data_IF_999593895781
#
_entry.id   IF_999593895781
#
_cell.length_a   1.000
_cell.length_b   1.000
_cell.length_c   1.000
_cell.angle_alpha   90.00
_cell.angle_beta   90.00
_cell.angle_gamma   90.00
#
_symmetry.space_group_name_H-M   'P 1'
#
loop_
_entity.id
_entity.type
_entity.pdbx_description
1 polymer ?
#
# COMPACT_ATOMS: atom_id res chain seq x y z
N UNK A 1 0.61 15.69 -11.93
CA UNK A 1 0.65 16.30 -13.36
C UNK A 1 -0.54 16.04 -14.10
N UNK A 2 -0.94 16.92 -15.05
CA UNK A 2 -2.07 16.62 -15.70
C UNK A 2 -2.21 15.33 -16.73
N UNK A 3 -3.33 13.99 -17.10
CA UNK A 3 -3.05 13.07 -17.36
C UNK A 3 -4.77 12.21 -17.43
N UNK A 4 -4.78 11.17 -17.65
CA UNK A 4 -5.73 10.71 -18.47
C UNK A 4 -6.37 9.45 -16.73
N UNK A 5 -8.00 9.73 -16.80
CA UNK A 5 -7.92 8.73 -15.87
C UNK A 5 -9.36 8.03 -16.54
N UNK A 6 -9.56 6.67 -16.26
CA UNK A 6 -10.82 5.88 -17.61
C UNK A 6 -10.91 6.64 -18.85
N UNK A 7 -9.90 6.78 -19.54
CA UNK A 7 -10.17 7.81 -20.41
C UNK A 7 -10.30 9.24 -20.68
N UNK A 8 -10.50 9.27 -19.72
CA UNK A 8 -10.91 11.25 -19.43
C UNK A 8 -9.67 12.06 -19.03
N UNK A 9 -9.32 12.91 -19.62
CA UNK A 9 -8.48 13.86 -19.48
C UNK A 9 -8.51 14.66 -18.08
N UNK A 10 -7.83 14.64 -17.40
CA UNK A 10 -8.17 15.64 -16.07
C UNK A 10 -6.84 16.60 -15.68
N UNK A 11 -7.11 17.46 -15.86
CA UNK A 11 -6.48 18.67 -15.12
C UNK A 11 -5.41 17.80 -13.98
N UNK A 12 -3.86 19.00 -13.70
CA UNK A 12 -3.30 18.15 -13.03
C UNK A 12 -3.75 19.74 -11.16
N UNK A 13 -2.88 19.37 -10.46
CA UNK A 13 -3.45 19.44 -9.31
C UNK A 13 -3.46 20.93 -8.97
N UNK A 14 -2.55 21.46 -9.64
CA UNK A 14 -2.35 23.15 -9.56
C UNK A 14 -2.99 23.96 -10.99
N UNK A 15 -3.58 23.35 -11.52
CA UNK A 15 -5.06 23.64 -12.51
C UNK A 15 -6.38 23.72 -12.19
N UNK A 16 -6.58 23.48 -10.70
CA UNK A 16 -7.81 23.52 -10.03
C UNK A 16 -8.28 24.71 -10.01
N UNK A 17 -9.39 24.63 -9.63
CA UNK A 17 -9.98 26.44 -9.64
C UNK A 17 -9.32 26.96 -8.00
N UNK A 18 -9.68 26.22 -7.33
CA UNK A 18 -9.00 26.59 -5.80
C UNK A 18 -7.86 26.35 -5.58
N UNK A 19 -6.77 26.06 -6.46
CA UNK A 19 -4.71 25.71 -6.07
C UNK A 19 -4.28 26.79 -6.66
N UNK A 20 -3.55 27.33 -5.65
CA UNK A 20 -2.45 28.62 -5.83
C UNK A 20 -1.66 27.77 -7.04
N UNK A 21 -1.67 27.96 -7.87
CA UNK A 21 -0.28 27.78 -9.03
C UNK A 21 0.98 27.34 -8.61
N UNK A 22 1.47 27.90 -7.75
CA UNK A 22 3.05 28.01 -7.53
C UNK A 22 2.91 27.30 -6.11
N UNK A 23 1.29 26.20 -5.61
CA UNK A 23 1.44 25.45 -4.28
C UNK A 23 2.17 24.32 -4.49
N UNK A 24 3.14 23.67 -3.39
CA UNK A 24 3.87 22.58 -3.44
C UNK A 24 3.37 21.62 -2.58
N UNK A 25 1.99 21.32 -2.08
CA UNK A 25 1.09 21.05 -1.31
C UNK A 25 1.45 19.27 -1.85
N UNK A 26 1.50 18.13 -1.36
CA UNK A 26 2.16 17.29 -1.76
C UNK A 26 0.71 16.25 -1.78
N UNK A 27 0.31 15.82 -3.16
CA UNK A 27 -0.81 15.12 -3.08
C UNK A 27 -0.77 13.51 -3.17
N UNK A 28 0.84 13.31 -3.09
CA UNK A 28 1.44 11.54 -2.86
C UNK A 28 2.27 12.02 -1.78
N UNK A 29 2.45 10.45 -1.29
CA UNK A 29 3.88 10.10 -0.46
C UNK A 29 4.07 8.96 -0.36
N UNK A 30 5.27 8.43 -0.44
CA UNK A 30 5.73 7.39 0.04
C UNK A 30 7.02 7.07 0.87
N UNK A 31 7.42 6.17 1.93
CA UNK A 31 8.40 6.13 2.54
C UNK A 31 8.92 4.74 2.80
N UNK A 32 9.93 4.81 2.91
CA UNK A 32 10.51 3.66 4.03
C UNK A 32 10.67 3.35 5.25
N UNK A 33 10.10 2.35 5.96
CA UNK A 33 10.21 2.91 7.53
C UNK A 33 10.55 1.33 8.26
N UNK A 34 11.36 2.07 9.10
CA UNK A 34 11.24 0.61 10.20
C UNK A 34 10.67 0.65 11.57
N UNK A 35 10.21 -0.25 11.91
CA UNK A 35 9.79 -0.54 13.82
C UNK A 35 11.28 -0.96 14.43
N UNK A 36 11.85 -0.38 15.56
CA UNK A 36 12.83 -0.42 16.40
C UNK A 36 12.29 -1.39 17.37
N UNK A 37 12.51 -3.01 16.99
CA UNK A 37 12.21 -3.73 17.54
C UNK A 37 12.54 -5.06 17.61
N UNK A 38 13.01 -6.16 18.45
CA UNK A 38 13.56 -7.58 18.85
C UNK A 38 11.94 -8.20 17.23
N UNK A 39 10.93 -7.95 17.12
CA UNK A 39 10.08 -8.75 16.37
C UNK A 39 10.32 -8.54 14.81
N UNK A 40 10.55 -6.83 14.33
CA UNK A 40 10.59 -6.48 13.36
C UNK A 40 11.83 -5.71 13.12
N UNK A 41 13.33 -6.37 13.39
CA UNK A 41 14.72 -5.98 13.36
C UNK A 41 15.00 -6.36 12.00
N UNK A 42 15.60 -5.06 11.10
CA UNK A 42 15.71 -5.40 9.38
C UNK A 42 14.53 -5.63 8.50
N UNK A 43 13.05 -5.48 8.97
CA UNK A 43 12.05 -5.46 8.40
C UNK A 43 11.31 -4.18 7.85
N UNK A 44 12.02 -3.33 6.49
CA UNK A 44 11.20 -2.47 6.39
C UNK A 44 9.59 -2.72 5.77
N UNK A 45 9.60 -1.43 6.47
CA UNK A 45 7.62 -1.09 6.00
C UNK A 45 7.50 0.11 4.96
N UNK A 46 6.63 -0.31 3.56
CA UNK A 46 7.00 0.58 2.63
C UNK A 46 5.08 1.03 3.14
N UNK A 47 5.13 2.68 3.06
CA UNK A 47 3.61 3.20 2.90
C UNK A 47 3.94 3.97 1.37
N UNK A 48 2.91 4.23 0.77
CA UNK A 48 2.10 4.59 -0.11
C UNK A 48 1.34 4.78 0.00
N UNK A 49 0.90 6.42 -0.27
CA UNK A 49 -0.69 6.73 -0.89
C UNK A 49 -0.81 8.24 -1.57
N UNK A 50 -2.25 8.35 -2.04
CA UNK A 50 -1.78 9.46 -3.16
C UNK A 50 -3.13 9.72 -3.80
N UNK A 51 -3.28 10.86 -4.46
CA UNK A 51 -4.33 10.91 -5.10
C UNK A 51 -4.40 11.27 -6.53
N UNK A 52 -5.51 10.91 -7.36
CA UNK A 52 -5.36 11.33 -9.01
C UNK A 52 -4.44 9.67 -9.00
N UNK A 53 -4.71 8.56 -8.66
CA UNK A 53 -4.13 7.25 -8.43
C UNK A 53 -4.77 6.66 -9.83
N UNK A 54 -4.55 5.09 -10.24
CA UNK A 54 -5.57 4.62 -11.38
C UNK A 54 -6.22 3.65 -11.02
N UNK A 55 -6.61 3.60 -9.62
CA UNK A 55 -7.45 3.29 -9.20
C UNK A 55 -7.41 3.68 -7.41
N UNK A 56 -9.27 3.64 -6.87
CA UNK A 56 -8.71 3.41 -5.20
C UNK A 56 -8.85 2.55 -5.16
N UNK A 57 -7.81 1.66 -4.16
CA UNK A 57 -7.35 0.82 -3.41
C UNK A 57 -6.99 1.08 -2.10
N UNK A 58 -7.51 0.21 -0.90
CA UNK A 58 -6.53 -0.14 0.24
C UNK A 58 -6.20 -1.01 0.52
N UNK A 59 -5.09 -1.15 0.67
CA UNK A 59 -4.33 -3.24 0.72
C UNK A 59 -3.08 -2.57 1.73
N UNK A 60 -2.78 -4.09 2.22
CA UNK A 60 -1.89 -4.49 2.75
C UNK A 60 -0.95 -5.56 2.09
N UNK A 61 0.04 -5.33 1.48
CA UNK A 61 0.80 -6.45 1.40
C UNK A 61 1.89 -6.78 2.37
N UNK A 62 1.99 -8.13 2.73
CA UNK A 62 2.85 -9.37 3.37
C UNK A 62 3.60 -10.14 2.16
N UNK A 63 4.89 -9.49 2.24
CA UNK A 63 5.50 -10.04 1.06
C UNK A 63 6.49 -11.33 2.46
N UNK A 64 7.07 -12.41 2.28
CA UNK A 64 7.61 -13.57 2.82
C UNK A 64 9.04 -13.32 2.24
N UNK A 65 10.08 -13.99 3.07
CA UNK A 65 11.42 -13.95 2.63
C UNK A 65 11.33 -15.69 1.75
N UNK A 66 12.06 -14.97 0.61
CA UNK A 66 12.30 -16.60 -0.08
C UNK A 66 12.96 -17.40 0.89
N UNK A 67 12.78 -18.84 0.96
CA UNK A 67 13.74 -19.95 1.53
C UNK A 67 14.96 -20.20 0.82
N UNK A 68 15.77 -20.39 1.87
CA UNK A 68 17.10 -20.30 1.39
C UNK A 68 17.80 -21.20 0.93
N UNK A 69 17.19 -22.35 0.35
CA UNK A 69 17.20 -23.97 -0.59
C UNK A 69 16.43 -23.95 -1.66
N UNK A 70 16.64 -23.64 -2.90
CA UNK A 70 16.50 -24.12 -3.49
C UNK A 70 16.33 -25.85 -4.02
N UNK A 71 14.97 -26.09 -3.38
CA UNK A 71 14.83 -27.79 -3.28
C UNK A 71 14.25 -27.98 -4.73
N UNK A 72 13.94 -27.30 -5.65
CA UNK A 72 13.85 -27.94 -7.26
C UNK A 72 14.54 -27.32 -7.88
N UNK A 73 15.96 -27.04 -7.93
CA UNK A 73 17.01 -27.31 -8.74
C UNK A 73 16.94 -26.73 -9.49
N UNK A 74 17.44 -26.32 -10.35
CA UNK A 74 18.42 -25.41 -11.36
C UNK A 74 17.01 -25.48 -12.58
N UNK A 75 16.19 -25.63 -12.74
CA UNK A 75 14.91 -25.89 -13.32
C UNK A 75 14.04 -24.96 -13.33
N UNK A 76 14.22 -23.74 -11.98
CA UNK A 76 13.33 -22.68 -11.88
C UNK A 76 13.97 -21.33 -11.97
N UNK A 77 13.73 -20.61 -12.89
CA UNK A 77 14.21 -19.32 -12.62
C UNK A 77 13.35 -18.82 -11.34
N UNK A 78 14.10 -18.23 -10.94
CA UNK A 78 13.45 -17.10 -9.75
C UNK A 78 12.36 -17.22 -8.91
N UNK A 79 12.26 -18.33 -7.82
CA UNK A 79 11.04 -18.72 -7.15
C UNK A 79 10.66 -17.06 -6.54
N UNK A 80 9.48 -16.81 -7.02
CA UNK A 80 8.71 -15.75 -6.40
C UNK A 80 8.36 -15.74 -4.96
N UNK A 81 8.14 -14.33 -4.29
CA UNK A 81 8.16 -14.88 -3.13
C UNK A 81 6.38 -15.15 -2.56
N UNK A 82 6.20 -15.58 -1.63
CA UNK A 82 5.40 -15.84 -1.17
C UNK A 82 4.69 -14.37 -0.72
N UNK A 83 3.28 -14.26 -0.60
CA UNK A 83 2.57 -12.93 -0.64
C UNK A 83 1.39 -13.23 0.35
N UNK A 84 1.13 -12.41 1.19
CA UNK A 84 -0.28 -12.13 1.76
C UNK A 84 -0.65 -11.05 1.55
N UNK A 85 -1.94 -10.95 0.97
CA UNK A 85 -2.56 -9.67 0.77
C UNK A 85 -3.88 -9.84 1.24
N UNK A 86 -3.88 -8.39 2.11
CA UNK A 86 -5.57 -7.64 2.79
C UNK A 86 -5.97 -6.69 1.70
N UNK A 87 -6.79 -7.10 0.90
CA UNK A 87 -7.39 -6.14 0.40
C UNK A 87 -8.79 -5.69 1.46
N UNK A 88 -8.64 -4.01 1.55
CA UNK A 88 -9.61 -3.30 2.55
C UNK A 88 -10.90 -2.71 2.08
N UNK A 89 -10.63 -1.98 1.01
CA UNK A 89 -11.35 -1.24 0.19
C UNK A 89 -10.43 -1.16 -1.39
N UNK A 90 -11.54 -1.43 -2.11
CA UNK A 90 -13.45 -1.31 -2.51
C UNK A 90 -13.60 -2.70 -2.12
N UNK A 91 -13.21 -3.76 -2.44
CA UNK A 91 -13.08 -5.34 -2.63
C UNK A 91 -12.32 -6.01 -0.90
N UNK A 92 -13.27 -6.27 -0.40
CA UNK A 92 -12.54 -6.89 1.52
C UNK A 92 -12.26 -8.56 0.53
N UNK A 93 -10.58 -8.56 1.01
CA UNK A 93 -10.58 -9.78 0.61
C UNK A 93 -9.14 -10.25 0.99
N UNK A 94 -8.72 -11.53 1.29
CA UNK A 94 -7.86 -12.05 1.51
C UNK A 94 -7.32 -12.99 0.64
N UNK A 95 -5.80 -12.64 -0.04
CA UNK A 95 -5.44 -13.68 -1.30
C UNK A 95 -3.77 -13.64 -0.51
N UNK A 96 -3.77 -14.94 -0.63
CA UNK A 96 -2.29 -15.65 -0.49
C UNK A 96 -1.99 -16.17 -1.72
N UNK A 97 -0.61 -15.57 -1.85
CA UNK A 97 0.21 -15.99 -3.09
C UNK A 97 1.38 -17.22 -3.04
N UNK A 98 1.08 -17.76 -3.56
CA UNK A 98 1.98 -18.95 -3.25
C UNK A 98 2.29 -19.65 -4.23
N UNK A 99 3.76 -20.37 -3.91
CA UNK A 99 3.97 -21.10 -5.43
C UNK A 99 3.73 -23.15 -4.54
N UNK A 100 3.06 -23.57 -5.67
CA UNK A 100 2.56 -25.12 -5.68
C UNK A 100 3.23 -25.79 -7.01
N UNK A 101 3.67 -26.97 -7.04
CA UNK A 101 3.65 -28.31 -8.08
C UNK A 101 2.98 -28.05 -9.00
N UNK A 102 3.48 -28.07 -10.74
CA UNK A 102 2.56 -27.74 -11.41
C UNK A 102 1.66 -28.98 -11.93
N UNK A 103 0.52 -29.22 -12.06
CA UNK A 103 -0.32 -30.60 -12.17
C UNK A 103 0.53 -31.42 -13.92
N UNK A 104 1.55 -32.22 -13.43
CA UNK A 104 1.48 -32.75 -14.49
C UNK A 104 3.22 -33.71 -14.08
N UNK A 105 3.57 -34.49 -15.53
CA UNK A 105 4.56 -34.92 -15.25
C UNK A 105 5.82 -33.61 -15.56
N UNK A 106 6.74 -33.33 -13.85
CA UNK A 106 7.57 -32.59 -14.34
C UNK A 106 7.47 -32.06 -12.47
N UNK A 107 8.45 -31.13 -11.99
CA UNK A 107 8.72 -30.61 -10.61
C UNK A 107 8.97 -29.13 -10.95
N UNK A 108 8.17 -28.29 -12.03
CA UNK A 108 8.30 -27.00 -12.19
C UNK A 108 6.88 -26.44 -11.12
N UNK A 109 7.50 -24.93 -10.12
CA UNK A 109 6.64 -24.65 -9.53
C UNK A 109 5.79 -23.36 -10.06
N UNK A 110 4.33 -22.92 -10.09
CA UNK A 110 3.96 -22.41 -10.54
C UNK A 110 2.92 -21.15 -9.41
N UNK A 111 3.04 -20.34 -9.30
CA UNK A 111 2.90 -18.84 -8.46
C UNK A 111 1.08 -19.20 -8.69
N UNK A 112 -0.04 -19.75 -7.70
CA UNK A 112 -1.18 -19.64 -7.26
C UNK A 112 -1.65 -18.78 -6.65
N UNK A 113 -2.83 -18.45 -6.44
CA UNK A 113 -3.20 -17.18 -5.83
C UNK A 113 -4.91 -18.06 -5.31
N UNK A 114 -4.65 -17.85 -4.05
CA UNK A 114 -5.71 -18.42 -2.81
C UNK A 114 -6.81 -17.53 -2.39
N UNK A 115 -7.79 -17.37 -3.04
CA UNK A 115 -8.38 -16.00 -3.02
C UNK A 115 -9.68 -16.22 -1.58
N UNK A 116 -10.07 -14.96 -0.88
CA UNK A 116 -11.33 -15.37 0.42
C UNK A 116 -12.12 -13.72 -0.31
N UNK A 117 -13.04 -14.19 -0.42
CA UNK A 117 -13.61 -12.56 -1.12
C UNK A 117 -14.79 -12.52 0.07
N UNK A 118 -15.18 -11.92 0.58
CA UNK A 118 -16.21 -11.45 1.81
C UNK A 118 -17.48 -10.84 1.19
N UNK A 119 -17.76 -10.49 -0.11
CA UNK A 119 -18.86 -9.88 -0.69
C UNK A 119 -19.74 -11.56 -1.03
N UNK A 120 -18.50 -12.33 -1.80
CA UNK A 120 -19.22 -13.61 -2.42
C UNK A 120 -19.26 -15.34 -1.05
N UNK A 121 -19.45 -14.17 0.28
CA UNK A 121 -18.83 -15.51 0.58
C UNK A 121 -20.14 -15.18 1.98
N UNK A 122 -20.34 -14.24 2.15
CA UNK A 122 -21.46 -13.62 3.00
C UNK A 122 -22.34 -12.40 2.60
N UNK A 123 -23.47 -12.92 2.39
CA UNK A 123 -24.75 -11.74 2.47
C UNK A 123 -25.40 -11.31 4.15
N UNK A 124 -24.53 -9.99 3.88
CA UNK A 124 -24.79 -9.81 4.88
C UNK A 124 -25.28 -7.97 4.88
N UNK A 125 -26.10 -7.24 5.38
CA UNK A 125 -26.06 -5.96 5.52
C UNK A 125 -24.67 -5.45 5.98
N UNK A 126 -23.94 -4.42 4.90
CA UNK A 126 -22.70 -3.91 5.80
C UNK A 126 -23.47 -2.72 5.80
N UNK A 127 -22.59 -2.87 7.57
CA UNK A 127 -22.86 -1.53 8.76
C UNK A 127 -21.75 -0.28 8.37
N UNK A 128 -22.16 0.58 7.94
CA UNK A 128 -21.44 2.19 7.50
C UNK A 128 -20.53 2.31 8.58
N UNK A 129 -19.01 2.66 8.29
CA UNK A 129 -18.26 2.64 9.27
C UNK A 129 -18.98 3.43 11.00
N UNK A 130 -19.23 4.41 10.72
CA UNK A 130 -19.63 5.44 11.64
C UNK A 130 -20.80 4.52 12.29
N UNK A 131 -21.95 4.26 11.76
CA UNK A 131 -23.08 3.39 12.66
C UNK A 131 -22.18 2.25 13.34
N UNK A 132 -21.14 1.57 12.95
CA UNK A 132 -20.30 0.56 13.99
C UNK A 132 -19.99 1.68 15.30
N UNK A 133 -18.90 2.95 14.81
CA UNK A 133 -18.27 3.50 15.70
C UNK A 133 -19.30 4.01 16.65
N UNK A 134 -20.20 4.39 16.34
CA UNK A 134 -21.27 5.25 17.17
C UNK A 134 -21.89 3.96 17.98
N UNK A 135 -22.41 2.82 17.73
CA UNK A 135 -22.68 1.36 18.31
C UNK A 135 -21.34 1.13 19.47
N UNK A 136 -20.09 1.57 19.08
CA UNK A 136 -19.40 1.10 19.73
C UNK A 136 -18.85 2.24 21.22
N UNK A 137 -19.41 3.36 20.85
CA UNK A 137 -18.69 4.43 21.48
C UNK A 137 -20.88 4.33 23.01
N UNK A 138 -22.23 4.03 22.14
CA UNK A 138 -22.68 3.56 23.10
C UNK A 138 -22.38 2.13 24.42
N UNK A 139 -21.92 1.98 23.82
CA UNK A 139 -21.19 0.33 24.58
C UNK A 139 -20.32 0.41 25.36
N UNK A 140 -19.48 1.76 25.31
CA UNK A 140 -17.98 2.15 25.72
C UNK A 140 -16.98 0.92 25.46
N UNK A 141 -16.84 0.82 24.59
CA UNK A 141 -16.27 -0.44 23.27
C UNK A 141 -15.07 0.67 23.05
N UNK A 142 -14.66 0.71 23.48
CA UNK A 142 -13.07 1.73 22.81
C UNK A 142 -11.79 1.13 22.06
N UNK A 143 -12.12 0.09 21.66
CA UNK A 143 -11.28 -0.72 20.41
C UNK A 143 -10.93 0.00 19.47
N UNK A 144 -11.68 0.46 18.67
CA UNK A 144 -11.81 1.02 17.41
C UNK A 144 -11.17 2.77 17.56
N UNK A 145 -11.21 3.20 18.11
CA UNK A 145 -10.56 4.67 19.07
C UNK A 145 -9.17 4.42 18.87
N UNK A 146 -8.80 6.29 18.51
CA UNK A 146 -6.95 6.32 18.79
C UNK A 146 -7.12 7.01 20.09
N UNK A 147 -6.55 5.89 20.65
CA UNK A 147 -6.23 6.77 22.29
C UNK A 147 -4.96 7.46 22.35
N UNK A 148 -4.86 8.54 23.22
CA UNK A 148 -3.94 10.01 23.23
C UNK A 148 -2.88 9.82 23.48
N UNK A 149 -2.44 9.05 24.04
CA UNK A 149 -1.00 8.36 23.71
C UNK A 149 -0.14 7.73 22.15
N UNK A 150 -1.41 6.94 21.90
CA UNK A 150 -1.04 6.54 20.28
C UNK A 150 -1.14 7.94 19.39
N UNK A 151 -1.67 8.74 19.43
CA UNK A 151 -1.82 10.19 18.29
C UNK A 151 -0.80 10.61 18.76
N UNK A 152 -0.25 10.93 19.81
CA UNK A 152 0.71 11.88 20.07
C UNK A 152 2.22 11.05 19.82
N UNK A 153 2.19 9.70 19.20
CA UNK A 153 3.56 8.86 18.77
C UNK A 153 3.07 8.78 17.77
N UNK A 154 2.19 8.80 16.84
CA UNK A 154 2.17 9.36 15.29
C UNK A 154 2.51 10.48 14.84
N UNK A 155 1.82 11.58 16.08
CA UNK A 155 2.61 13.23 15.52
C UNK A 155 3.91 12.99 15.47
N UNK A 156 4.50 12.76 16.79
CA UNK A 156 6.15 12.46 16.75
C UNK A 156 6.65 11.89 15.62
N UNK A 157 6.55 11.23 14.94
CA UNK A 157 6.55 10.35 13.56
C UNK A 157 7.12 11.07 12.59
N UNK A 158 5.62 12.19 12.61
CA UNK A 158 5.10 12.87 11.35
C UNK A 158 5.62 13.84 11.44
N UNK A 159 5.96 14.95 12.34
CA UNK A 159 5.90 16.59 12.50
C UNK A 159 7.29 16.97 11.60
N UNK A 160 7.95 15.67 12.39
CA UNK A 160 9.41 16.47 12.19
C UNK A 160 9.91 15.88 10.00
N UNK A 161 8.82 15.06 9.79
CA UNK A 161 8.40 14.65 8.19
C UNK A 161 8.30 16.41 7.56
N UNK A 162 7.18 16.66 8.08
CA UNK A 162 6.59 17.96 7.60
C UNK A 162 7.23 19.28 7.73
N UNK A 163 8.15 19.22 8.83
CA UNK A 163 9.06 20.21 9.00
C UNK A 163 9.83 20.34 8.14
N UNK A 164 10.52 19.33 8.40
CA UNK A 164 11.19 19.33 7.25
C UNK A 164 11.48 20.01 5.82
N UNK A 165 10.28 19.30 5.17
CA UNK A 165 9.62 20.19 3.92
C UNK A 165 9.15 21.40 4.02
N UNK A 166 8.56 21.91 4.93
CA UNK A 166 8.16 23.03 4.74
C UNK A 166 9.83 24.14 4.95
N UNK A 167 10.22 23.44 5.96
CA UNK A 167 11.80 24.38 5.61
C UNK A 167 12.77 24.57 4.86
N UNK A 168 12.87 23.40 4.42
CA UNK A 168 13.92 22.44 3.44
C UNK A 168 13.23 22.69 1.95
N UNK A 169 12.71 23.45 1.18
CA UNK A 169 12.04 22.73 -0.05
C UNK A 169 12.73 22.44 -1.29
N UNK A 170 12.04 20.96 -1.40
CA UNK A 170 13.10 20.27 -2.52
C UNK A 170 13.77 20.81 -3.62
N UNK A 171 14.91 20.57 -4.07
CA UNK A 171 15.23 21.40 -5.16
C UNK A 171 14.37 20.71 -6.80
N UNK A 172 13.90 19.70 -6.35
CA UNK A 172 13.17 18.75 -7.59
C UNK A 172 11.73 18.18 -6.54
N UNK A 173 10.64 18.69 -6.92
CA UNK A 173 9.40 18.02 -6.22
C UNK A 173 9.05 16.58 -8.16
N UNK A 174 8.82 15.52 -7.15
CA UNK A 174 8.90 14.19 -8.23
C UNK A 174 7.41 14.97 -8.38
N UNK A 175 6.90 14.87 -9.80
CA UNK A 175 5.88 15.12 -10.25
C UNK A 175 5.31 13.71 -10.98
N UNK A 176 4.07 13.47 -11.34
CA UNK A 176 3.52 12.05 -11.73
C UNK A 176 2.16 12.60 -12.42
N UNK A 177 2.13 12.00 -13.81
CA UNK A 177 1.09 12.16 -14.34
C UNK A 177 -0.37 11.50 -13.89
N UNK A 178 -1.75 12.38 -13.95
CA UNK A 178 -2.99 12.07 -13.39
C UNK A 178 -3.54 10.15 -13.96
N UNK A 179 -3.82 9.60 -13.18
CA UNK A 179 -4.19 8.38 -13.95
C UNK A 179 -2.86 7.31 -13.32
N UNK A 180 -1.41 7.60 -13.21
CA UNK A 180 -0.47 7.03 -13.06
C UNK A 180 0.02 6.48 -11.25
N UNK A 181 0.44 5.41 -11.27
CA UNK A 181 0.75 4.76 -9.66
C UNK A 181 1.42 5.98 -8.89
N UNK A 182 1.93 7.04 -9.12
CA UNK A 182 3.06 7.96 -8.37
C UNK A 182 4.29 8.29 -9.35
N UNK A 183 5.03 8.97 -8.70
CA UNK A 183 6.54 9.46 -9.13
C UNK A 183 7.37 8.14 -9.39
N UNK A 184 7.92 7.88 -10.20
CA UNK A 184 9.32 6.52 -10.61
C UNK A 184 9.98 6.32 -9.06
N UNK A 185 10.29 7.85 -8.92
CA UNK A 185 11.11 7.65 -7.62
C UNK A 185 10.39 7.12 -5.89
N UNK A 186 8.93 6.56 -6.38
CA UNK A 186 8.37 5.40 -5.86
C UNK A 186 8.69 4.08 -6.05
N UNK A 187 8.35 3.98 -6.73
CA UNK A 187 9.18 2.32 -7.20
C UNK A 187 10.90 2.27 -6.90
N UNK A 188 11.37 3.04 -7.35
CA UNK A 188 12.98 3.26 -7.40
C UNK A 188 13.28 3.01 -5.97
N UNK A 189 12.11 3.21 -5.23
CA UNK A 189 12.30 2.98 -3.76
C UNK A 189 12.11 1.34 -2.77
N UNK A 190 11.57 1.27 -3.81
CA UNK A 190 11.43 -0.69 -3.18
C UNK A 190 12.66 -1.23 -4.12
N UNK A 191 12.83 -0.69 -5.00
CA UNK A 191 13.48 -1.75 -5.92
C UNK A 191 14.93 -1.81 -5.58
N UNK A 192 15.88 -0.42 -4.80
CA UNK A 192 16.96 -0.47 -4.11
C UNK A 192 17.31 -1.79 -3.80
N UNK A 193 16.05 -1.95 -2.58
CA UNK A 193 16.13 -3.37 -1.78
C UNK A 193 15.48 -5.34 -2.51
N UNK A 194 15.39 -4.75 -4.05
CA UNK A 194 15.05 -5.57 -4.57
C UNK A 194 13.58 -5.96 -4.88
N UNK A 195 12.40 -5.44 -4.28
CA UNK A 195 11.05 -5.25 -4.11
C UNK A 195 10.69 -4.43 -5.33
N UNK A 196 9.40 -4.94 -5.49
CA UNK A 196 8.39 -3.89 -6.32
C UNK A 196 7.24 -4.02 -5.86
N UNK A 197 6.06 -3.01 -5.89
CA UNK A 197 4.78 -2.52 -5.18
C UNK A 197 4.17 -4.18 -5.87
N UNK A 198 2.89 -4.04 -5.14
CA UNK A 198 1.67 -4.49 -5.61
C UNK A 198 0.92 -3.83 -6.72
N UNK A 199 0.85 -3.89 -7.83
CA UNK A 199 -0.17 -3.54 -8.43
C UNK A 199 -1.60 -4.57 -8.72
N UNK A 200 -2.33 -4.27 -8.49
CA UNK A 200 -3.75 -4.79 -8.80
C UNK A 200 -4.53 -4.41 -10.11
#
# INVERSE_FOLDING_TARGET
>A
GPGKIDDVEVSGYREEENVAPDSNTPTFFAAKLYIDSWRWAGVPFYVRTGKRLPKRITEISVQFKQPPLRLFGRTCDVLEPNRLIFGIQPQEAICLVLSVKYPGVGNQPHTVTMDFDYEGSFVVERHYAYERLLIDCLKGDLILFARQDGVDAMWAVVDPIISHWETVPPANFPNYPAGSWGPKEADELLERDGRTWVEQ
#
